data_IF_239099933280
#
_entry.id   IF_239099933280
#
_cell.length_a   1.000
_cell.length_b   1.000
_cell.length_c   1.000
_cell.angle_alpha   90.00
_cell.angle_beta   90.00
_cell.angle_gamma   90.00
#
_symmetry.space_group_name_H-M   'P 1'
#
loop_
_entity.id
_entity.type
_entity.pdbx_description
1 polymer ?
#
# COMPACT_ATOMS: atom_id res chain seq x y z
N UNK A 1 -14.87 1.05 36.15
CA UNK A 1 -15.15 1.54 37.10
C UNK A 1 -16.23 0.16 37.81
N UNK A 2 -15.54 -0.75 38.43
CA UNK A 2 -16.70 -2.07 39.07
C UNK A 2 -17.10 -1.34 40.18
N UNK A 3 -18.66 -1.39 40.08
CA UNK A 3 -19.35 -1.04 41.06
C UNK A 3 -19.62 -1.91 41.92
N UNK A 4 -18.65 -2.26 42.66
CA UNK A 4 -18.82 -3.71 44.02
C UNK A 4 -20.21 -3.30 44.90
N UNK A 5 -21.29 -3.48 44.34
CA UNK A 5 -22.43 -3.27 45.22
C UNK A 5 -22.50 -4.94 46.62
N UNK A 6 -22.27 -4.46 47.78
CA UNK A 6 -21.81 -5.12 48.15
C UNK A 6 -23.86 -5.18 49.13
N UNK A 7 -24.62 -6.31 48.37
CA UNK A 7 -25.66 -7.03 49.18
C UNK A 7 -25.51 -7.42 50.66
N UNK A 8 -26.53 -7.19 51.82
CA UNK A 8 -26.01 -7.44 52.74
C UNK A 8 -26.60 -9.36 53.25
N UNK A 9 -27.37 -9.66 51.97
CA UNK A 9 -27.92 -10.87 52.27
C UNK A 9 -26.60 -12.01 51.35
N UNK A 10 -26.29 -12.78 52.61
CA UNK A 10 -25.35 -14.19 51.95
C UNK A 10 -25.71 -15.33 51.90
N UNK A 11 -26.80 -15.44 51.23
CA UNK A 11 -27.34 -16.86 50.36
C UNK A 11 -28.00 -15.65 49.08
N UNK A 12 -27.62 -15.00 48.75
CA UNK A 12 -27.82 -14.44 47.43
C UNK A 12 -26.82 -14.46 46.75
N UNK A 13 -25.57 -14.42 47.38
CA UNK A 13 -24.22 -14.21 46.77
C UNK A 13 -23.56 -15.50 45.42
N UNK A 14 -24.07 -16.34 45.76
CA UNK A 14 -23.91 -17.79 44.63
C UNK A 14 -24.44 -17.48 43.55
N UNK A 15 -25.79 -16.96 43.51
CA UNK A 15 -26.71 -16.85 42.42
C UNK A 15 -26.02 -15.26 41.50
N UNK A 16 -25.36 -14.75 42.43
CA UNK A 16 -24.78 -12.99 41.23
C UNK A 16 -23.81 -13.72 41.17
N UNK A 17 -23.20 -14.53 41.43
CA UNK A 17 -21.37 -15.08 40.85
C UNK A 17 -22.21 -15.87 39.77
N UNK A 18 -23.11 -16.70 39.79
CA UNK A 18 -23.54 -17.65 38.24
C UNK A 18 -24.01 -16.31 37.30
N UNK A 19 -24.76 -15.45 37.86
CA UNK A 19 -25.10 -14.74 36.28
C UNK A 19 -23.71 -13.74 36.31
N UNK A 20 -22.71 -13.01 37.01
CA UNK A 20 -22.00 -12.83 36.66
C UNK A 20 -20.86 -13.43 35.97
N UNK A 21 -20.35 -14.51 36.16
CA UNK A 21 -20.01 -15.45 35.12
C UNK A 21 -20.36 -15.89 33.69
N UNK A 22 -22.09 -16.33 34.00
CA UNK A 22 -23.11 -16.12 32.63
C UNK A 22 -22.56 -14.75 31.52
N UNK A 23 -22.82 -13.74 32.27
CA UNK A 23 -22.50 -12.58 31.45
C UNK A 23 -21.12 -12.26 30.66
N UNK A 24 -19.56 -12.93 31.04
CA UNK A 24 -18.53 -12.95 31.21
C UNK A 24 -18.48 -14.18 29.80
N UNK A 25 -18.98 -14.97 30.51
CA UNK A 25 -19.05 -16.27 29.34
C UNK A 25 -19.95 -15.94 28.01
N UNK A 26 -20.56 -14.83 27.73
CA UNK A 26 -21.51 -14.65 27.07
C UNK A 26 -20.60 -13.68 26.00
N UNK A 27 -20.10 -12.73 27.20
CA UNK A 27 -19.30 -11.54 26.46
C UNK A 27 -17.73 -12.37 25.86
N UNK A 28 -17.49 -13.15 26.26
CA UNK A 28 -16.09 -14.04 25.63
C UNK A 28 -16.76 -14.42 24.36
N UNK A 29 -18.03 -15.66 24.35
CA UNK A 29 -18.20 -16.20 22.97
C UNK A 29 -18.35 -14.96 22.23
N UNK A 30 -18.99 -14.31 22.26
CA UNK A 30 -19.66 -12.36 21.35
C UNK A 30 -18.11 -12.49 20.69
N UNK A 31 -17.57 -12.37 21.15
CA UNK A 31 -15.90 -11.86 20.94
C UNK A 31 -15.38 -12.58 20.16
N UNK A 32 -15.67 -13.96 20.52
CA UNK A 32 -15.16 -14.86 19.45
C UNK A 32 -15.46 -15.16 18.34
N UNK A 33 -16.72 -14.76 18.20
CA UNK A 33 -17.69 -15.16 17.18
C UNK A 33 -17.55 -13.82 16.09
N UNK A 34 -17.61 -12.51 16.48
CA UNK A 34 -17.12 -11.56 15.79
C UNK A 34 -15.54 -11.43 15.16
N UNK A 35 -14.37 -12.31 16.10
CA UNK A 35 -13.30 -12.43 15.53
C UNK A 35 -13.51 -13.16 14.39
N UNK A 36 -13.83 -14.17 14.27
CA UNK A 36 -14.60 -15.27 13.43
C UNK A 36 -15.21 -14.73 12.09
N UNK A 37 -16.10 -13.93 12.08
CA UNK A 37 -17.14 -13.71 11.37
C UNK A 37 -16.24 -12.56 10.75
N UNK A 38 -15.35 -11.35 11.62
CA UNK A 38 -14.68 -10.50 10.73
C UNK A 38 -13.18 -11.12 10.06
N UNK A 39 -13.41 -11.91 10.49
CA UNK A 39 -11.75 -12.81 10.45
C UNK A 39 -10.73 -12.43 9.29
N UNK A 40 -9.61 -12.49 9.25
CA UNK A 40 -8.16 -12.01 8.58
C UNK A 40 -8.20 -12.00 6.82
N UNK A 41 -8.59 -12.59 7.01
CA UNK A 41 -8.77 -13.20 5.20
C UNK A 41 -9.66 -11.70 4.56
N UNK A 42 -10.31 -10.67 5.05
CA UNK A 42 -11.18 -9.78 4.83
C UNK A 42 -9.56 -8.68 4.68
N UNK A 43 -9.13 -8.60 5.84
CA UNK A 43 -7.49 -7.43 6.22
C UNK A 43 -6.52 -7.51 4.98
N UNK A 44 -6.30 -9.52 4.73
CA UNK A 44 -5.50 -9.11 3.62
C UNK A 44 -5.98 -9.16 1.82
N UNK A 45 -7.19 -9.64 1.39
CA UNK A 45 -7.76 -9.32 0.73
C UNK A 45 -7.59 -7.34 0.16
N UNK A 46 -7.98 -6.69 1.64
CA UNK A 46 -8.23 -5.59 1.25
C UNK A 46 -6.79 -4.70 0.83
N UNK A 47 -5.49 -5.69 1.81
CA UNK A 47 -4.08 -5.12 1.61
C UNK A 47 -3.80 -5.15 0.25
N UNK A 48 -3.66 -6.50 -0.27
CA UNK A 48 -3.60 -6.93 -1.69
C UNK A 48 -4.38 -5.67 -2.42
N UNK A 49 -5.62 -5.27 -2.59
CA UNK A 49 -6.16 -4.72 -3.44
C UNK A 49 -5.55 -3.25 -3.50
N UNK A 50 -5.51 -2.72 -2.42
CA UNK A 50 -5.20 -1.29 -2.22
C UNK A 50 -3.29 -1.08 -2.59
N UNK A 51 -3.10 -2.25 -2.45
CA UNK A 51 -1.59 -2.46 -3.21
C UNK A 51 -1.46 -2.43 -4.63
N UNK A 52 -2.53 -3.36 -5.30
CA UNK A 52 -2.37 -3.18 -6.81
C UNK A 52 -2.87 -1.64 -7.00
N UNK A 53 -3.97 -1.11 -6.92
CA UNK A 53 -4.80 0.38 -6.57
C UNK A 53 -3.43 1.07 -6.84
N UNK A 54 -2.28 1.15 -5.80
CA UNK A 54 -1.37 1.97 -5.42
C UNK A 54 -0.06 1.64 -6.74
N UNK A 55 0.42 0.63 -6.87
CA UNK A 55 1.20 0.20 -7.76
C UNK A 55 0.33 0.72 -9.49
N UNK A 56 -0.96 0.55 -9.76
CA UNK A 56 -1.61 1.65 -10.72
C UNK A 56 -0.89 3.03 -10.65
N UNK A 57 -1.75 3.34 -9.62
CA UNK A 57 -1.60 4.92 -9.55
C UNK A 57 -0.62 5.45 -9.59
N UNK A 58 0.83 4.58 -9.29
CA UNK A 58 2.34 5.05 -9.04
C UNK A 58 2.63 4.83 -10.90
N UNK A 59 1.94 4.09 -11.61
CA UNK A 59 2.56 4.13 -13.17
C UNK A 59 2.12 5.29 -14.03
N UNK A 60 0.40 5.60 -13.33
CA UNK A 60 0.28 6.33 -13.72
C UNK A 60 0.42 8.05 -13.88
N UNK A 61 1.09 8.41 -12.56
CA UNK A 61 1.78 9.67 -12.56
C UNK A 61 3.16 9.50 -13.00
N UNK A 62 3.90 8.45 -12.94
CA UNK A 62 5.18 8.19 -13.70
C UNK A 62 4.94 8.53 -15.45
N UNK A 63 3.71 7.96 -15.45
CA UNK A 63 3.57 8.54 -17.20
C UNK A 63 2.92 9.95 -18.07
N UNK A 64 2.29 10.64 -16.47
CA UNK A 64 1.80 11.81 -16.66
C UNK A 64 2.83 12.41 -16.40
N UNK A 65 4.51 12.67 -15.50
CA UNK A 65 5.44 13.48 -15.32
C UNK A 65 6.40 13.66 -17.00
N UNK A 66 6.00 11.92 -17.29
CA UNK A 66 7.44 11.70 -18.68
C UNK A 66 6.62 12.48 -20.04
N UNK A 67 5.21 12.38 -20.21
CA UNK A 67 4.53 12.89 -21.13
C UNK A 67 3.99 14.14 -21.18
N UNK A 68 4.81 14.80 -19.94
CA UNK A 68 4.88 16.22 -19.60
C UNK A 68 3.06 16.89 -19.48
N UNK A 69 2.40 15.98 -18.34
CA UNK A 69 1.02 16.63 -18.41
C UNK A 69 0.99 18.01 -17.82
N UNK A 70 -0.09 18.24 -18.04
CA UNK A 70 -0.59 19.35 -16.63
C UNK A 70 -0.12 19.29 -15.46
N UNK A 71 0.27 20.88 -15.35
CA UNK A 71 1.15 21.00 -14.15
C UNK A 71 0.06 20.31 -12.47
N UNK A 72 -1.14 21.18 -12.60
CA UNK A 72 -2.28 20.53 -11.89
C UNK A 72 -2.46 18.85 -12.01
N UNK A 73 -2.46 18.66 -13.24
CA UNK A 73 -3.24 17.27 -13.08
C UNK A 73 -2.06 16.22 -12.19
N UNK A 74 -0.82 16.45 -12.74
CA UNK A 74 0.69 16.31 -11.96
C UNK A 74 0.19 15.93 -10.42
N UNK A 75 -0.15 17.28 -9.75
CA UNK A 75 0.00 18.24 -8.54
C UNK A 75 -1.03 16.95 -7.79
N UNK A 76 -2.46 17.00 -8.74
CA UNK A 76 -3.81 15.94 -8.07
C UNK A 76 -3.31 14.69 -7.94
N UNK A 77 -2.25 14.05 -8.86
CA UNK A 77 -2.08 13.13 -8.88
C UNK A 77 -1.21 12.23 -8.11
N UNK A 78 -0.36 13.23 -7.58
CA UNK A 78 0.48 13.32 -6.94
C UNK A 78 0.33 13.10 -5.39
N UNK A 79 -0.52 14.19 -5.30
CA UNK A 79 -1.34 13.94 -3.73
C UNK A 79 -2.39 12.97 -2.89
N UNK A 80 -2.92 12.26 -4.43
CA UNK A 80 -4.03 11.09 -4.28
C UNK A 80 -3.03 10.19 -4.11
N UNK A 81 -1.89 10.11 -4.60
CA UNK A 81 -0.53 8.94 -4.70
C UNK A 81 -0.41 9.30 -2.94
N UNK A 82 0.39 9.80 -2.76
CA UNK A 82 0.77 10.52 -1.25
C UNK A 82 -0.48 9.92 -0.11
N UNK A 83 -1.26 9.87 -0.03
CA UNK A 83 -2.49 10.16 0.47
C UNK A 83 -2.78 8.12 0.79
N UNK A 84 -2.97 8.06 -0.51
CA UNK A 84 -3.45 6.49 -0.47
C UNK A 84 -1.86 5.56 -0.06
N UNK A 85 -0.71 5.88 0.19
CA UNK A 85 0.93 5.65 0.56
C UNK A 85 0.44 5.79 2.17
N UNK A 86 -0.22 6.85 2.55
CA UNK A 86 -0.06 7.11 3.79
C UNK A 86 -1.17 6.22 4.76
N UNK A 87 -2.30 5.83 4.14
CA UNK A 87 -3.13 5.34 4.32
C UNK A 87 -3.08 3.65 4.78
N UNK A 88 -2.04 3.37 3.17
CA UNK A 88 -1.50 1.76 4.02
C UNK A 88 -0.33 2.06 5.19
N UNK A 89 0.06 3.21 5.19
CA UNK A 89 1.00 2.90 6.72
C UNK A 89 0.21 2.85 7.64
N UNK A 90 -1.15 3.76 8.03
CA UNK A 90 -1.85 3.40 9.00
C UNK A 90 -2.28 1.93 8.91
N UNK A 91 -3.39 1.16 8.01
CA UNK A 91 -3.35 -0.11 7.90
C UNK A 91 -1.99 -0.81 8.58
N UNK A 92 -0.73 -0.97 7.81
CA UNK A 92 0.34 -1.43 8.54
C UNK A 92 0.40 -1.24 10.15
N UNK A 93 -0.06 -0.14 10.71
CA UNK A 93 0.29 0.27 11.63
C UNK A 93 -0.73 -0.91 13.18
N UNK A 94 -1.88 -1.00 12.30
CA UNK A 94 -3.23 -1.74 12.90
C UNK A 94 -2.37 -3.52 12.55
N UNK A 95 -1.74 -3.75 11.77
CA UNK A 95 -1.44 -4.74 11.44
C UNK A 95 -0.58 -5.40 12.83
N UNK A 96 -0.27 -4.48 13.09
CA UNK A 96 1.63 -4.77 14.11
C UNK A 96 1.20 -5.20 15.21
N UNK A 97 -0.15 -4.82 15.78
CA UNK A 97 -0.91 -5.29 16.71
C UNK A 97 -1.13 -6.77 17.34
N UNK A 98 -1.44 -7.59 15.45
CA UNK A 98 -2.59 -8.45 15.79
C UNK A 98 -1.56 -9.93 15.45
N UNK A 99 -0.44 -10.44 15.56
CA UNK A 99 0.33 -11.55 15.44
C UNK A 99 2.06 -11.15 15.40
N UNK A 100 2.87 -12.11 15.75
CA UNK A 100 4.55 -12.47 14.98
C UNK A 100 4.13 -13.07 13.27
N UNK A 101 2.60 -13.47 13.19
CA UNK A 101 2.49 -14.17 12.02
C UNK A 101 2.39 -12.97 10.80
N UNK A 102 2.29 -11.98 11.44
CA UNK A 102 2.14 -10.67 10.36
C UNK A 102 3.34 -9.81 10.16
N UNK A 103 4.80 -10.34 11.24
CA UNK A 103 5.71 -9.51 11.43
C UNK A 103 6.66 -9.70 9.88
N UNK A 104 6.51 -10.55 8.80
CA UNK A 104 6.97 -10.91 8.17
C UNK A 104 6.25 -10.13 7.25
N UNK A 105 5.22 -10.60 6.65
CA UNK A 105 3.79 -9.26 6.02
C UNK A 105 4.17 -7.61 6.37
N UNK A 106 4.11 -7.10 7.12
CA UNK A 106 4.87 -5.92 7.84
C UNK A 106 6.19 -5.24 7.80
N UNK A 107 7.21 -6.56 7.14
CA UNK A 107 8.50 -6.23 6.97
C UNK A 107 8.41 -5.53 5.42
N UNK A 108 7.73 -6.60 4.58
CA UNK A 108 7.01 -6.26 3.27
C UNK A 108 6.74 -5.24 2.87
N UNK A 109 5.64 -4.86 3.55
CA UNK A 109 4.72 -3.80 3.14
C UNK A 109 5.49 -2.55 4.01
N UNK A 110 6.53 -2.30 4.66
CA UNK A 110 7.14 -1.22 5.23
C UNK A 110 8.11 -1.04 4.17
N UNK A 111 9.02 -2.17 3.35
CA UNK A 111 9.84 -1.94 1.84
C UNK A 111 9.07 -1.50 0.79
N UNK A 112 7.68 -1.85 0.48
CA UNK A 112 6.84 -1.25 -0.29
C UNK A 112 6.12 0.16 -0.21
N UNK A 113 6.28 0.35 1.07
CA UNK A 113 6.05 2.09 1.15
C UNK A 113 7.40 2.62 1.11
N UNK A 114 8.40 2.20 1.53
CA UNK A 114 9.44 3.15 1.23
C UNK A 114 10.15 3.22 -0.24
N UNK A 115 9.91 2.21 -0.95
CA UNK A 115 10.07 2.06 -2.38
C UNK A 115 8.93 3.23 -3.03
N UNK A 116 7.45 2.89 -2.70
CA UNK A 116 6.39 3.83 -3.11
C UNK A 116 6.87 5.24 -2.88
N UNK A 117 7.49 5.25 -1.98
CA UNK A 117 7.99 7.12 -1.61
C UNK A 117 9.26 7.25 -2.43
N UNK A 118 10.35 6.83 -2.22
CA UNK A 118 11.47 6.80 -2.77
C UNK A 118 11.02 7.03 -4.98
N UNK A 119 10.15 6.29 -5.18
CA UNK A 119 9.60 6.23 -7.16
C UNK A 119 8.66 7.50 -7.08
N UNK A 120 7.98 7.79 -6.27
CA UNK A 120 7.04 8.98 -5.73
C UNK A 120 8.00 10.32 -6.14
N UNK A 121 9.06 10.82 -5.44
CA UNK A 121 10.48 11.62 -5.63
C UNK A 121 10.68 11.68 -6.56
N UNK A 122 11.52 10.47 -7.16
CA UNK A 122 11.96 10.32 -8.27
C UNK A 122 11.16 10.99 -9.80
N UNK A 123 10.14 10.21 -9.62
CA UNK A 123 8.98 10.69 -10.55
C UNK A 123 8.68 12.12 -10.48
N UNK A 124 8.47 12.94 -9.73
CA UNK A 124 8.68 14.43 -9.46
C UNK A 124 10.04 15.10 -10.04
N UNK A 125 11.09 14.37 -9.19
CA UNK A 125 12.22 15.04 -9.81
C UNK A 125 12.35 14.88 -11.43
N UNK A 126 11.93 14.33 -12.18
CA UNK A 126 11.60 13.65 -13.21
C UNK A 126 10.62 15.06 -13.93
N UNK A 127 9.53 15.12 -13.87
CA UNK A 127 8.64 16.27 -13.97
C UNK A 127 9.40 17.12 -14.02
N UNK A 128 10.20 18.14 -12.82
CA UNK A 128 10.82 19.22 -12.90
C UNK A 128 11.69 19.40 -13.89
N UNK A 129 12.77 18.11 -14.15
CA UNK A 129 13.50 17.99 -15.22
C UNK A 129 13.44 18.33 -16.23
N UNK A 130 12.32 17.34 -16.93
CA UNK A 130 11.57 17.28 -18.53
C UNK A 130 11.12 18.66 -18.41
N UNK A 131 10.70 19.56 -17.41
CA UNK A 131 9.99 20.58 -17.60
C UNK A 131 11.08 21.82 -18.25
N UNK A 132 12.34 21.69 -17.93
CA UNK A 132 13.01 22.45 -17.60
C UNK A 132 14.09 21.89 -19.42
N UNK A 133 13.91 20.80 -19.59
CA UNK A 133 15.32 20.23 -20.47
C UNK A 133 13.79 19.03 -21.18
N UNK A 134 12.87 19.20 -22.07
CA UNK A 134 12.27 18.24 -22.79
C UNK A 134 12.98 17.67 -23.89
N UNK A 135 14.11 17.79 -24.41
CA UNK A 135 15.00 17.28 -25.16
C UNK A 135 15.35 16.31 -24.89
N UNK A 136 15.89 15.87 -23.43
CA UNK A 136 16.20 14.67 -22.26
C UNK A 136 15.19 13.21 -22.66
N UNK A 137 14.51 13.67 -23.26
CA UNK A 137 13.29 12.21 -23.48
C UNK A 137 12.91 12.21 -25.10
N UNK A 138 13.71 11.15 -25.57
CA UNK A 138 13.72 10.87 -26.93
C UNK A 138 12.01 10.35 -27.31
N UNK A 139 11.32 10.51 -28.21
CA UNK A 139 10.36 10.37 -28.65
C UNK A 139 9.64 8.93 -28.91
N UNK A 140 10.65 8.04 -28.94
CA UNK A 140 10.28 6.64 -29.06
C UNK A 140 10.27 6.21 -27.54
N UNK A 141 10.90 6.86 -26.37
CA UNK A 141 10.77 6.58 -25.07
C UNK A 141 9.24 6.87 -24.78
N UNK A 142 9.12 8.41 -24.93
CA UNK A 142 7.64 8.70 -24.61
C UNK A 142 6.29 7.73 -25.15
N UNK A 143 6.57 7.43 -26.59
CA UNK A 143 5.59 6.90 -27.09
C UNK A 143 5.51 5.12 -26.49
N UNK A 144 6.81 4.98 -25.43
CA UNK A 144 6.59 3.47 -24.99
C UNK A 144 5.53 3.84 -23.63
N UNK A 145 5.15 5.10 -22.99
CA UNK A 145 4.30 5.80 -21.99
C UNK A 145 2.92 5.84 -22.68
N UNK A 146 2.51 5.66 -23.43
CA UNK A 146 1.23 6.15 -24.49
C UNK A 146 0.13 4.97 -24.10
N UNK A 147 0.71 3.75 -23.81
CA UNK A 147 -0.55 2.52 -23.55
C UNK A 147 -1.01 2.89 -21.87
N UNK A 148 -2.06 3.02 -22.34
CA UNK A 148 -2.93 3.44 -21.17
C UNK A 148 -2.85 2.27 -20.20
N UNK A 149 -2.89 1.97 -18.95
CA UNK A 149 -2.80 0.87 -17.73
C UNK A 149 -4.54 1.50 -17.11
N UNK A 150 -4.94 -0.24 -16.26
CA UNK A 150 -5.86 0.24 -15.76
C UNK A 150 -5.44 -1.14 -14.54
N UNK A 151 -4.78 -1.90 -14.60
CA UNK A 151 -4.73 -3.53 -14.40
C UNK A 151 -3.03 -3.49 -13.69
N UNK A 152 -2.90 -3.94 -12.33
CA UNK A 152 -1.72 -4.29 -12.05
C UNK A 152 -0.74 -5.32 -13.00
N UNK A 153 -1.51 -6.29 -13.56
CA UNK A 153 -1.19 -6.66 -14.77
C UNK A 153 -0.37 -6.05 -15.78
N UNK A 154 -1.30 -4.82 -16.21
CA UNK A 154 -0.79 -4.19 -17.22
C UNK A 154 0.66 -3.39 -16.99
N UNK A 155 0.37 -2.99 -15.85
CA UNK A 155 1.92 -2.51 -15.26
C UNK A 155 2.83 -3.31 -15.19
N UNK A 156 2.72 -4.35 -14.96
CA UNK A 156 3.28 -5.93 -15.08
C UNK A 156 4.62 -6.10 -16.30
N UNK A 157 3.38 -6.17 -17.25
CA UNK A 157 3.89 -6.26 -18.68
C UNK A 157 4.45 -4.88 -19.29
N UNK A 158 4.01 -3.98 -18.91
CA UNK A 158 4.93 -2.69 -19.40
C UNK A 158 6.13 -2.66 -18.99
N UNK A 159 6.22 -3.02 -17.54
CA UNK A 159 7.94 -2.61 -16.87
C UNK A 159 8.70 -4.17 -17.17
N UNK A 160 8.06 -5.12 -17.84
CA UNK A 160 8.55 -5.89 -18.09
C UNK A 160 9.34 -5.91 -19.54
N UNK A 161 8.52 -5.47 -20.65
CA UNK A 161 9.11 -4.87 -21.80
C UNK A 161 9.49 -3.69 -21.49
N UNK A 162 9.85 -2.61 -20.77
CA UNK A 162 10.74 -1.60 -20.31
C UNK A 162 12.08 -2.17 -20.01
N UNK A 163 11.85 -3.36 -19.15
CA UNK A 163 13.24 -4.16 -18.96
C UNK A 163 14.40 -4.46 -19.96
N UNK A 164 13.28 -5.14 -20.71
CA UNK A 164 14.08 -5.28 -22.03
C UNK A 164 14.30 -4.41 -23.25
N UNK A 165 13.90 -2.77 -23.13
CA UNK A 165 14.26 -1.81 -24.00
C UNK A 165 15.78 -1.50 -23.29
N UNK A 166 15.50 -1.17 -22.03
CA UNK A 166 17.02 -0.91 -21.42
C UNK A 166 17.93 -2.08 -21.03
N UNK A 167 17.61 -3.42 -20.84
CA UNK A 167 18.66 -3.86 -21.61
C UNK A 167 19.68 -3.95 -22.69
N UNK A 168 18.79 -4.00 -23.90
CA UNK A 168 19.31 -3.64 -25.12
C UNK A 168 20.31 -2.72 -25.67
N UNK A 169 19.50 -1.62 -24.97
CA UNK A 169 20.44 -0.54 -25.12
C UNK A 169 21.48 -0.19 -24.19
N UNK A 170 21.73 -0.91 -22.82
CA UNK A 170 23.25 -1.10 -22.35
C UNK A 170 23.74 -1.69 -22.91
N UNK A 171 23.18 -2.88 -24.04
CA UNK A 171 24.22 -3.61 -24.59
C UNK A 171 25.25 -2.94 -25.94
N UNK A 172 24.21 -2.26 -26.05
CA UNK A 172 25.14 -1.28 -27.35
C UNK A 172 26.25 -0.11 -27.13
N UNK A 173 25.88 0.10 -25.66
CA UNK A 173 27.25 1.06 -24.89
C UNK A 173 28.22 0.25 -24.20
N UNK A 174 28.53 -1.06 -25.18
CA UNK A 174 30.01 -1.31 -24.61
C UNK A 174 30.80 -1.48 -25.09
N UNK A 175 32.06 -1.83 -25.10
CA UNK A 175 32.49 -0.78 -24.64
C UNK A 175 34.25 0.06 -25.45
N UNK A 176 34.17 1.77 -25.58
CA UNK A 176 35.08 2.33 -25.58
C UNK A 176 36.12 1.61 -24.80
N UNK A 177 36.52 0.27 -25.81
CA UNK A 177 38.80 -0.03 -25.21
C UNK A 177 39.33 1.34 -25.09
N UNK A 178 39.76 1.87 -24.24
CA UNK A 178 41.00 2.79 -23.97
C UNK A 178 41.91 1.77 -23.67
N UNK A 179 42.49 1.55 -24.75
CA UNK A 179 44.29 1.66 -24.57
C UNK A 179 44.77 2.64 -24.32
#
# INVERSE_FOLDING_TARGET
IIVITIQPEPLLTPQFAVERCSEIVIGIVCAIMADLLFSPRSIKQEVDRELESLLVAQYQLMQLCIKHGDGEVVDKAWGDLVRRTTALQGMRSNLNMESSRWARANRRLKAINTLSLTLITQSCETYLILNTRPELITDTFREFFDTPVETAQDVHKQLKRLRRVIAWTGERETPVTIY
#
